data_IF_047347878136
#
_entry.id   IF_047347878136
#
_cell.length_a   1.000
_cell.length_b   1.000
_cell.length_c   1.000
_cell.angle_alpha   90.00
_cell.angle_beta   90.00
_cell.angle_gamma   90.00
#
_symmetry.space_group_name_H-M   'P 1'
#
loop_
_entity.id
_entity.type
_entity.pdbx_description
1 polymer ?
#
# COMPACT_ATOMS: atom_id res chain seq x y z
N UNK A 1 11.35 29.82 1.73
CA UNK A 1 10.58 29.18 0.91
C UNK A 1 9.75 28.40 1.52
N UNK A 2 8.47 28.52 0.63
CA UNK A 2 6.74 27.59 1.08
C UNK A 2 7.65 26.25 0.89
N UNK A 3 7.44 25.08 1.57
CA UNK A 3 8.00 23.91 1.19
C UNK A 3 6.74 23.40 0.14
N UNK A 4 7.53 22.89 -0.76
CA UNK A 4 6.69 22.09 -1.81
C UNK A 4 5.90 20.82 -1.54
N UNK A 5 4.83 21.35 -1.86
CA UNK A 5 3.31 20.06 -1.18
C UNK A 5 4.15 18.64 -1.60
N UNK A 6 4.12 18.03 -0.69
CA UNK A 6 4.25 16.52 -1.12
C UNK A 6 3.26 15.75 -1.74
N UNK A 7 3.11 14.54 -2.60
CA UNK A 7 2.78 13.88 -3.18
C UNK A 7 2.72 12.51 -2.51
N UNK A 8 1.87 11.68 -2.51
CA UNK A 8 1.30 10.02 -2.43
C UNK A 8 0.23 9.42 -3.63
N UNK A 9 0.68 8.29 -3.69
CA UNK A 9 -0.05 7.58 -4.38
C UNK A 9 -0.25 6.21 -3.36
N UNK A 10 -2.24 5.70 -2.74
CA UNK A 10 -2.08 5.12 -2.20
C UNK A 10 -3.04 3.55 -3.42
N UNK A 11 -2.61 2.50 -3.26
CA UNK A 11 -3.46 1.81 -4.03
C UNK A 11 -4.41 1.10 -3.25
N UNK A 12 -5.52 0.59 -3.17
CA UNK A 12 -6.44 -0.04 -2.89
C UNK A 12 -7.23 0.78 -1.82
N UNK A 13 -7.59 2.24 -1.93
CA UNK A 13 -7.67 2.71 -1.09
C UNK A 13 -9.00 3.55 -1.12
N UNK A 14 -10.23 3.24 -1.68
CA UNK A 14 -11.71 3.14 -1.47
C UNK A 14 -12.52 2.83 0.08
N UNK A 15 -11.49 2.28 0.98
CA UNK A 15 -11.83 1.64 2.16
C UNK A 15 -10.71 1.25 3.11
N UNK A 16 -11.16 0.93 3.82
CA UNK A 16 -10.43 0.35 5.37
C UNK A 16 -9.50 0.87 5.36
N UNK A 17 -7.88 0.25 5.41
CA UNK A 17 -6.67 0.54 5.97
C UNK A 17 -5.98 1.50 4.62
N UNK A 18 -6.32 1.18 3.79
CA UNK A 18 -5.85 2.39 2.52
C UNK A 18 -6.63 3.75 2.57
N UNK A 19 -8.23 3.58 3.00
CA UNK A 19 -8.77 5.01 3.02
C UNK A 19 -8.35 5.98 4.33
N UNK A 20 -7.78 5.04 5.20
CA UNK A 20 -7.56 6.10 6.60
C UNK A 20 -6.17 6.46 6.19
N UNK A 21 -5.50 5.48 5.38
CA UNK A 21 -3.64 5.77 5.15
C UNK A 21 -3.80 7.35 4.00
N UNK A 22 -4.78 7.18 3.60
CA UNK A 22 -5.20 8.81 2.53
C UNK A 22 -5.72 10.18 3.54
N UNK A 23 -6.50 9.76 4.23
CA UNK A 23 -6.77 10.73 5.31
C UNK A 23 -5.62 10.97 6.23
N UNK A 24 -4.75 10.16 6.63
CA UNK A 24 -3.48 10.80 7.64
C UNK A 24 -2.74 11.55 6.91
N UNK A 25 -2.29 10.87 5.65
CA UNK A 25 -1.04 11.49 4.59
C UNK A 25 -1.89 13.57 4.06
N UNK A 26 -3.35 13.36 3.68
CA UNK A 26 -4.00 14.23 3.39
C UNK A 26 -3.74 15.32 4.48
N UNK A 27 -3.94 14.72 6.07
CA UNK A 27 -3.64 15.81 7.26
C UNK A 27 -2.61 16.60 7.65
N UNK A 28 -1.54 15.61 6.99
CA UNK A 28 0.05 15.52 6.83
C UNK A 28 0.52 16.78 5.61
N UNK A 29 -0.60 17.24 4.74
CA UNK A 29 -0.26 18.01 3.82
C UNK A 29 0.02 17.43 3.06
N UNK A 30 0.06 16.51 2.47
CA UNK A 30 0.30 16.19 1.16
C UNK A 30 -1.18 16.11 0.02
N UNK A 31 -0.95 16.08 -0.96
CA UNK A 31 -1.44 15.61 -2.17
C UNK A 31 -1.72 14.42 -2.32
N UNK A 32 -2.82 13.85 -2.28
CA UNK A 32 -2.22 12.48 -2.21
C UNK A 32 -3.51 11.39 -3.50
N UNK A 33 -3.53 11.03 -4.55
CA UNK A 33 -3.61 10.17 -5.37
C UNK A 33 -4.59 8.73 -4.50
N UNK A 34 -5.81 8.40 -4.68
CA UNK A 34 -6.92 7.46 -4.07
C UNK A 34 -7.01 6.32 -5.26
N UNK A 35 -5.92 5.22 -5.23
CA UNK A 35 -6.07 4.34 -6.22
C UNK A 35 -7.15 3.29 -5.66
N UNK A 36 -8.08 3.03 -6.96
CA UNK A 36 -8.93 2.35 -6.86
C UNK A 36 -9.71 1.34 -7.91
N UNK A 37 -10.04 0.48 -7.79
CA UNK A 37 -10.38 -0.16 -9.58
C UNK A 37 -11.55 -0.05 -9.82
N UNK A 38 -12.58 0.48 -8.74
CA UNK A 38 -13.95 1.08 -9.25
C UNK A 38 -13.72 2.01 -9.48
N UNK A 39 -14.42 3.27 -10.52
CA UNK A 39 -13.73 4.99 -10.15
C UNK A 39 -14.40 5.58 -9.36
N UNK A 40 -16.21 5.43 -9.85
CA UNK A 40 -17.12 5.97 -8.86
C UNK A 40 -16.47 5.56 -7.20
N UNK A 41 -16.61 4.37 -6.53
CA UNK A 41 -16.63 4.33 -5.40
C UNK A 41 -14.69 5.34 -5.13
N UNK A 42 -14.22 5.04 -5.83
CA UNK A 42 -12.60 5.99 -5.51
C UNK A 42 -13.29 7.32 -5.53
N UNK A 43 -14.04 8.05 -6.48
CA UNK A 43 -13.98 9.43 -6.24
C UNK A 43 -15.09 9.80 -5.19
N UNK A 44 -16.17 9.17 -4.62
CA UNK A 44 -17.08 8.96 -3.44
C UNK A 44 -15.86 9.06 -2.48
N UNK A 45 -15.04 8.45 -2.24
CA UNK A 45 -14.14 7.80 -1.35
C UNK A 45 -13.20 9.53 -1.32
N UNK A 46 -12.85 10.15 -2.38
CA UNK A 46 -12.02 11.08 -2.77
C UNK A 46 -12.97 12.35 -2.38
N UNK A 47 -14.04 12.37 -2.32
CA UNK A 47 -14.94 13.66 -2.29
C UNK A 47 -14.99 13.92 -0.63
N UNK A 48 -15.41 12.72 0.22
CA UNK A 48 -15.34 12.57 1.59
C UNK A 48 -14.63 13.08 2.12
N UNK A 49 -13.21 12.37 1.76
CA UNK A 49 -11.59 12.90 2.57
C UNK A 49 -11.45 14.43 2.09
N UNK A 50 -11.62 15.04 0.71
CA UNK A 50 -11.56 15.80 0.56
C UNK A 50 -12.23 17.31 1.43
N UNK A 51 -13.91 17.63 1.98
CA UNK A 51 -14.39 17.69 2.72
C UNK A 51 -13.52 17.58 4.24
N UNK A 52 -13.36 16.66 4.55
CA UNK A 52 -13.14 16.00 5.98
C UNK A 52 -11.45 16.75 6.08
N UNK A 53 -10.84 17.08 4.98
CA UNK A 53 -9.26 17.94 4.50
C UNK A 53 -9.43 19.29 4.91
N UNK A 54 -10.72 19.78 3.96
CA UNK A 54 -10.99 21.25 4.01
C UNK A 54 -10.86 21.86 5.47
N UNK A 55 -11.99 21.35 6.13
CA UNK A 55 -12.39 21.25 7.50
C UNK A 55 -11.13 21.91 8.30
N UNK A 56 -9.59 20.90 7.93
CA UNK A 56 -8.55 20.73 8.98
C UNK A 56 -7.67 21.22 8.43
N UNK A 57 -7.51 21.77 7.37
CA UNK A 57 -6.57 23.02 6.62
C UNK A 57 -5.61 21.87 6.10
N UNK A 58 -5.65 20.73 5.53
CA UNK A 58 -5.00 19.15 5.33
C UNK A 58 -4.65 19.70 3.82
N UNK A 59 -3.96 18.63 2.94
CA UNK A 59 -3.51 18.87 1.85
C UNK A 59 -5.22 18.40 1.01
N UNK A 60 -4.79 17.77 -0.49
CA UNK A 60 -6.47 17.25 -1.05
C UNK A 60 -6.25 16.27 -1.50
N UNK A 61 -7.84 15.55 -2.07
CA UNK A 61 -7.43 13.80 -2.46
C UNK A 61 -7.60 14.03 -3.54
N UNK A 62 -7.12 13.31 -4.68
CA UNK A 62 -7.44 12.82 -6.14
C UNK A 62 -8.07 11.62 -6.59
N UNK A 63 -8.86 11.19 -6.91
CA UNK A 63 -9.42 9.77 -7.13
C UNK A 63 -8.11 9.08 -8.85
N UNK A 64 -7.82 8.35 -8.52
CA UNK A 64 -6.72 7.60 -9.45
C UNK A 64 -7.43 5.90 -9.77
N UNK A 65 -8.15 6.06 -11.04
CA UNK A 65 -8.64 4.15 -11.67
C UNK A 65 -7.45 3.53 -12.11
N UNK A 66 -7.12 2.45 -10.61
CA UNK A 66 -6.01 1.21 -11.13
C UNK A 66 -6.38 0.28 -10.23
N UNK A 67 -6.51 -1.02 -11.25
CA UNK A 67 -6.85 -2.32 -10.85
C UNK A 67 -5.49 -2.70 -11.08
N UNK A 68 -4.60 -3.30 -9.63
CA UNK A 68 -3.20 -3.56 -9.69
C UNK A 68 -2.88 -4.91 -10.11
N UNK A 69 -4.02 -5.73 -10.15
CA UNK A 69 -3.85 -6.91 -11.28
C UNK A 69 -3.99 -7.01 -12.24
N UNK A 70 -3.84 -6.33 -13.47
CA UNK A 70 -4.16 -5.73 -14.37
C UNK A 70 -3.20 -4.58 -15.01
N UNK A 71 -1.76 -5.58 -15.73
CA UNK A 71 -1.05 -4.62 -16.10
C UNK A 71 -1.55 -3.41 -17.32
N UNK A 72 -2.36 -3.53 -18.11
CA UNK A 72 -2.91 -2.39 -18.74
C UNK A 72 -3.29 -1.38 -18.27
N UNK A 73 -4.19 -1.53 -16.76
CA UNK A 73 -4.80 -0.71 -15.88
C UNK A 73 -3.68 -0.28 -15.32
N UNK A 74 -2.78 -0.45 -14.88
CA UNK A 74 -1.45 0.43 -14.27
C UNK A 74 -0.81 1.00 -15.09
N UNK A 75 -0.69 0.68 -16.13
CA UNK A 75 -0.35 1.62 -17.05
C UNK A 75 -1.00 2.75 -17.36
N UNK A 76 -2.18 2.94 -18.16
CA UNK A 76 -3.45 4.08 -17.93
C UNK A 76 -3.24 4.38 -16.39
N UNK A 77 -3.36 4.13 -15.30
CA UNK A 77 -2.92 5.13 -14.47
C UNK A 77 -1.62 5.70 -13.79
N UNK A 78 -0.56 5.25 -14.68
CA UNK A 78 0.80 6.11 -14.51
C UNK A 78 0.79 7.30 -15.71
N UNK A 79 -0.14 6.95 -16.79
CA UNK A 79 -0.41 7.96 -17.90
C UNK A 79 -1.27 9.01 -17.43
N UNK A 80 -2.14 8.64 -16.78
CA UNK A 80 -3.55 9.33 -15.77
C UNK A 80 -2.82 10.56 -14.90
N UNK A 81 -1.66 10.28 -14.32
CA UNK A 81 -0.99 10.48 -13.25
C UNK A 81 0.03 11.10 -13.90
N UNK A 82 0.50 11.02 -14.73
CA UNK A 82 1.55 12.10 -15.05
C UNK A 82 0.94 13.69 -16.27
N UNK A 83 0.11 13.45 -16.13
CA UNK A 83 -0.90 14.70 -16.93
C UNK A 83 -1.27 15.46 -15.83
N UNK A 84 -1.29 14.93 -14.21
CA UNK A 84 -1.45 15.89 -13.34
C UNK A 84 -0.10 15.63 -12.18
N UNK A 85 0.63 14.63 -12.29
CA UNK A 85 1.92 15.50 -11.87
C UNK A 85 2.82 14.42 -12.68
N UNK A 86 4.23 15.68 -12.66
CA UNK A 86 5.77 14.25 -12.73
C UNK A 86 6.38 13.84 -11.69
N UNK A 87 5.79 14.66 -10.45
CA UNK A 87 6.89 13.89 -9.24
C UNK A 87 6.08 13.28 -8.40
N UNK A 88 6.42 12.12 -7.45
CA UNK A 88 5.81 11.31 -6.87
C UNK A 88 6.48 10.99 -5.49
N UNK A 89 6.72 11.41 -3.97
CA UNK A 89 6.96 11.09 -2.64
C UNK A 89 7.37 9.80 -1.74
N UNK A 90 6.20 9.49 -2.28
CA UNK A 90 5.04 8.44 -1.69
C UNK A 90 4.82 7.22 -2.32
N UNK A 91 4.93 6.01 -2.53
CA UNK A 91 3.94 5.15 -3.19
C UNK A 91 3.44 3.75 -1.88
N UNK A 92 2.18 3.74 -1.52
CA UNK A 92 1.65 2.91 -0.39
C UNK A 92 0.66 1.47 -1.18
N UNK A 93 2.02 0.47 -1.81
CA UNK A 93 1.47 -0.58 -2.17
C UNK A 93 0.19 -0.94 -1.30
N UNK A 94 -0.86 -0.91 -0.77
CA UNK A 94 -2.09 -1.17 -0.03
C UNK A 94 -2.53 -2.48 -0.69
N UNK A 95 -3.34 -2.22 -1.73
CA UNK A 95 -4.19 -3.13 -2.62
C UNK A 95 -3.95 -4.20 -2.08
N UNK A 96 -5.20 -4.87 -1.77
CA UNK A 96 -4.40 -6.52 -1.63
C UNK A 96 -5.99 -7.58 -1.73
N UNK A 97 -5.88 -8.82 -1.29
CA UNK A 97 -7.07 -10.00 -1.23
C UNK A 97 -6.51 -11.02 -0.80
N UNK A 98 -7.67 -11.57 0.48
CA UNK A 98 -8.14 -12.78 0.61
C UNK A 98 -9.09 -12.83 0.55
N UNK A 99 -9.00 -14.12 -0.43
CA UNK A 99 -10.46 -15.12 -0.88
C UNK A 99 -11.01 -16.09 0.11
N UNK A 100 -12.36 -16.41 0.11
CA UNK A 100 -12.73 -16.97 1.09
C UNK A 100 -12.88 -18.95 1.21
N UNK A 101 -12.25 -18.97 -0.35
CA UNK A 101 -11.66 -20.52 -0.42
C UNK A 101 -10.27 -20.58 0.00
N UNK A 102 -9.29 -19.63 0.27
CA UNK A 102 -7.76 -19.68 0.89
C UNK A 102 -7.59 -21.01 2.49
N UNK A 103 -8.30 -21.49 2.30
CA UNK A 103 -8.55 -22.08 3.31
C UNK A 103 -7.34 -23.71 4.20
N UNK A 104 -6.88 -24.28 2.88
CA UNK A 104 -6.00 -25.25 3.20
C UNK A 104 -5.03 -25.70 1.87
N UNK A 105 -3.56 -25.65 2.30
CA UNK A 105 -2.69 -25.74 1.44
C UNK A 105 -3.05 -26.89 0.06
N UNK A 106 -3.61 -27.91 1.08
CA UNK A 106 -3.56 -29.14 -0.28
C UNK A 106 -4.20 -29.35 -1.12
N UNK A 107 -5.59 -28.53 -0.43
CA UNK A 107 -6.59 -28.30 -1.14
C UNK A 107 -7.02 -27.24 -2.10
N UNK A 108 -6.30 -26.12 -1.80
CA UNK A 108 -6.25 -24.77 -2.73
C UNK A 108 -6.04 -25.08 -4.06
N UNK A 109 -7.43 -24.41 -4.83
CA UNK A 109 -7.23 -24.45 -6.41
C UNK A 109 -6.28 -23.54 -7.20
N UNK A 110 -5.52 -23.58 -8.04
CA UNK A 110 -4.40 -22.95 -9.14
C UNK A 110 -5.22 -21.28 -9.09
N UNK A 111 -6.92 -21.45 -9.45
CA UNK A 111 -7.37 -20.06 -9.69
C UNK A 111 -7.29 -19.36 -8.20
N UNK A 112 -7.54 -19.84 -7.11
CA UNK A 112 -7.29 -19.00 -5.72
C UNK A 112 -5.81 -18.50 -5.68
N UNK A 113 -5.24 -19.54 -5.63
CA UNK A 113 -3.80 -18.90 -5.40
C UNK A 113 -3.00 -18.33 -6.76
N UNK A 114 -3.53 -18.38 -7.84
CA UNK A 114 -3.07 -17.54 -8.98
C UNK A 114 -3.43 -15.97 -8.56
N UNK A 115 -4.79 -15.73 -8.41
CA UNK A 115 -5.39 -14.40 -8.64
C UNK A 115 -4.76 -13.97 -7.08
N UNK A 116 -4.60 -14.29 -6.02
CA UNK A 116 -3.94 -13.44 -5.15
C UNK A 116 -2.51 -13.45 -4.97
N UNK A 117 -1.45 -14.28 -5.68
CA UNK A 117 -0.31 -13.99 -5.81
C UNK A 117 -0.56 -12.73 -7.11
N UNK A 118 -1.29 -12.70 -7.56
CA UNK A 118 -1.52 -11.79 -9.03
C UNK A 118 -1.62 -10.54 -8.61
N UNK A 119 -2.72 -10.09 -7.55
CA UNK A 119 -3.13 -8.60 -6.58
C UNK A 119 -1.68 -8.67 -5.99
N UNK A 120 -1.74 -9.63 -4.72
CA UNK A 120 -1.03 -8.91 -4.04
C UNK A 120 0.69 -9.02 -4.08
N UNK A 121 0.89 -9.33 -4.48
CA UNK A 121 2.85 -9.71 -4.98
C UNK A 121 3.00 -8.96 -6.48
N UNK A 122 3.08 -9.71 -8.10
CA UNK A 122 2.96 -8.83 -8.65
C UNK A 122 2.05 -7.89 -9.37
N UNK A 123 1.04 -7.43 -8.49
CA UNK A 123 0.43 -5.84 -8.65
C UNK A 123 1.45 -5.02 -7.91
N UNK A 124 1.54 -5.32 -6.63
CA UNK A 124 2.69 -4.68 -6.10
C UNK A 124 3.80 -3.89 -6.64
N UNK A 125 4.83 -4.67 -7.43
CA UNK A 125 6.16 -4.62 -8.35
C UNK A 125 5.55 -4.06 -9.63
N UNK A 126 4.12 -4.71 -10.34
CA UNK A 126 3.92 -3.93 -11.67
C UNK A 126 3.45 -2.08 -11.10
N UNK A 127 3.28 -1.72 -10.14
CA UNK A 127 2.66 -0.38 -9.61
C UNK A 127 4.27 0.00 -9.50
N UNK A 128 4.83 -0.32 -8.54
CA UNK A 128 5.91 0.06 -8.54
C UNK A 128 7.15 0.30 -9.38
N UNK A 129 7.23 -0.45 -10.52
CA UNK A 129 7.78 -0.02 -11.75
C UNK A 129 7.38 0.66 -12.48
N UNK A 130 5.57 0.81 -12.58
CA UNK A 130 5.35 1.97 -13.32
C UNK A 130 5.65 3.29 -12.60
N UNK A 131 5.69 3.30 -11.35
CA UNK A 131 5.91 4.52 -10.44
C UNK A 131 6.90 5.19 -10.27
N UNK A 132 7.97 4.25 -10.34
CA UNK A 132 9.74 4.56 -9.60
C UNK A 132 10.11 5.59 -10.83
N UNK A 133 9.54 5.91 -12.13
CA UNK A 133 10.08 7.18 -12.88
C UNK A 133 9.65 8.94 -12.26
N UNK A 134 8.68 8.54 -11.65
CA UNK A 134 8.31 9.57 -10.82
C UNK A 134 8.67 9.77 -9.68
N UNK A 135 8.75 8.72 -8.84
CA UNK A 135 9.29 8.84 -7.48
C UNK A 135 10.99 8.91 -7.74
N UNK A 136 11.65 8.49 -8.74
CA UNK A 136 13.16 8.83 -8.84
C UNK A 136 12.94 11.06 -8.89
N UNK A 137 12.27 11.60 -8.95
CA UNK A 137 12.58 13.24 -9.08
C UNK A 137 11.87 13.35 -7.82
N UNK A 138 11.81 12.63 -6.70
CA UNK A 138 11.48 13.28 -5.49
C UNK A 138 12.98 13.07 -4.59
N UNK A 139 13.15 14.42 -4.21
CA UNK A 139 14.31 13.91 -3.04
C UNK A 139 14.74 12.95 -1.72
N UNK A 140 13.71 12.73 -1.57
CA UNK A 140 13.25 11.56 -0.01
C UNK A 140 12.57 10.46 -1.00
N UNK A 141 12.52 9.57 -2.12
CA UNK A 141 11.33 8.97 -2.81
C UNK A 141 11.76 7.22 -1.78
N UNK A 142 10.06 7.01 -1.68
CA UNK A 142 9.79 6.43 -0.39
C UNK A 142 8.81 4.94 -1.19
N UNK A 143 8.92 3.63 -0.81
CA UNK A 143 7.71 2.67 -1.21
C UNK A 143 7.08 1.93 0.07
N UNK A 144 6.60 2.19 0.50
CA UNK A 144 5.76 0.89 1.42
C UNK A 144 4.55 0.00 0.90
N UNK A 145 5.15 -1.20 1.02
CA UNK A 145 4.39 -2.55 1.08
C UNK A 145 3.49 -2.94 2.33
N UNK A 146 2.22 -2.91 2.54
CA UNK A 146 1.97 -2.93 3.22
C UNK A 146 0.83 -5.07 3.02
N UNK A 147 1.95 -5.44 4.00
CA UNK A 147 2.34 -6.94 4.01
C UNK A 147 1.46 -7.62 5.15
N UNK A 148 1.68 -8.34 5.43
CA UNK A 148 1.37 -8.70 7.12
C UNK A 148 2.39 -9.82 7.68
N UNK A 149 1.91 -10.13 9.36
CA UNK A 149 2.67 -11.24 9.96
C UNK A 149 2.42 -12.62 9.50
N UNK A 150 1.49 -13.02 8.61
CA UNK A 150 0.97 -14.51 8.01
C UNK A 150 2.21 -14.41 6.73
N UNK A 151 3.19 -13.16 6.21
CA UNK A 151 4.49 -13.40 5.43
C UNK A 151 5.69 -13.36 6.15
N UNK A 152 5.74 -13.93 7.71
CA UNK A 152 7.05 -14.14 8.22
C UNK A 152 7.12 -15.82 8.02
N UNK A 153 8.59 -15.85 7.94
CA UNK A 153 8.57 -17.40 8.23
C UNK A 153 9.30 -17.55 9.29
N UNK A 154 9.83 -16.74 10.08
CA UNK A 154 10.75 -16.88 11.04
C UNK A 154 10.14 -17.83 12.44
N UNK A 155 9.11 -17.97 12.57
CA UNK A 155 8.10 -18.32 13.40
C UNK A 155 7.26 -19.67 13.08
N UNK A 156 7.16 -20.32 11.84
CA UNK A 156 6.53 -21.38 11.04
C UNK A 156 5.20 -20.44 10.63
N UNK A 157 4.27 -21.44 10.24
CA UNK A 157 2.92 -21.02 9.81
C UNK A 157 1.87 -22.28 10.34
N UNK A 158 0.92 -21.16 10.93
CA UNK A 158 -0.05 -21.85 11.37
C UNK A 158 -1.12 -22.21 10.03
N UNK A 159 -1.16 -22.11 9.30
CA UNK A 159 -1.95 -23.34 8.06
C UNK A 159 -2.94 -22.01 7.88
N UNK A 160 -3.38 -21.11 8.37
CA UNK A 160 -3.97 -20.16 8.01
C UNK A 160 -3.92 -19.27 6.74
N UNK A 161 -4.87 -19.22 6.10
CA UNK A 161 -4.94 -18.49 4.63
C UNK A 161 -3.77 -18.62 3.44
N UNK A 162 -3.42 -19.78 3.23
CA UNK A 162 -1.97 -20.05 3.16
C UNK A 162 -1.69 -19.54 0.93
N UNK A 163 -2.55 -19.40 0.32
CA UNK A 163 -2.32 -18.65 -0.61
C UNK A 163 -2.02 -16.57 -0.20
N UNK A 164 -2.61 -16.08 0.58
CA UNK A 164 -2.45 -15.13 1.16
C UNK A 164 -0.86 -15.00 2.04
N UNK A 165 -0.57 -15.69 2.78
CA UNK A 165 0.19 -16.03 3.45
C UNK A 165 1.96 -15.92 2.76
N UNK A 166 1.57 -16.88 1.32
CA UNK A 166 2.66 -17.39 0.40
C UNK A 166 2.77 -16.03 -0.12
N UNK A 167 2.03 -15.13 -0.60
CA UNK A 167 1.73 -13.95 -1.59
C UNK A 167 2.32 -12.76 -0.74
N UNK A 168 2.23 -12.48 0.45
CA UNK A 168 2.87 -11.56 1.74
C UNK A 168 4.02 -11.88 1.63
N UNK A 169 4.62 -13.33 1.82
CA UNK A 169 5.92 -13.68 1.68
C UNK A 169 6.47 -13.34 0.53
N UNK A 170 5.97 -13.06 -0.84
CA UNK A 170 6.75 -13.07 -2.06
C UNK A 170 6.66 -11.48 -2.04
N UNK A 171 5.20 -10.74 -1.75
CA UNK A 171 5.75 -9.48 -1.32
C UNK A 171 7.16 -8.93 -0.40
N UNK A 172 7.24 -9.19 0.42
CA UNK A 172 8.46 -9.23 1.26
C UNK A 172 9.77 -9.27 0.85
N UNK A 173 9.93 -10.84 0.02
CA UNK A 173 10.79 -10.76 -1.15
C UNK A 173 10.92 -9.28 -2.11
N UNK A 174 9.82 -8.95 -2.65
CA UNK A 174 9.71 -8.40 -3.78
C UNK A 174 10.25 -6.54 -3.25
N UNK A 175 10.51 -6.38 -1.44
CA UNK A 175 10.52 -5.67 -1.13
C UNK A 175 12.09 -5.30 -0.98
N UNK A 176 12.74 -6.73 -0.42
CA UNK A 176 14.02 -6.54 -0.44
C UNK A 176 14.78 -6.20 -1.66
N UNK A 177 14.19 -6.91 -3.04
CA UNK A 177 15.01 -6.68 -4.02
C UNK A 177 14.64 -5.18 -4.74
N UNK A 178 13.83 -4.46 -4.49
CA UNK A 178 13.40 -3.52 -4.85
C UNK A 178 13.63 -2.53 -3.83
N UNK A 179 14.73 -2.28 -2.59
CA UNK A 179 15.44 -1.97 -2.00
C UNK A 179 16.90 -1.73 -2.62
N UNK A 180 17.20 -2.95 -3.05
CA UNK A 180 18.84 -3.96 -3.78
C UNK A 180 18.63 -2.88 -4.91
N UNK A 181 17.76 -2.57 -5.83
CA UNK A 181 17.96 -1.75 -6.86
C UNK A 181 17.75 -0.29 -6.59
N UNK A 182 17.17 0.18 -5.66
CA UNK A 182 16.93 1.63 -5.70
C UNK A 182 17.12 2.42 -4.07
N UNK A 183 18.70 2.05 -4.06
CA UNK A 183 19.44 2.97 -3.17
C UNK A 183 19.52 4.09 -2.45
N UNK A 184 19.13 5.08 -3.19
CA UNK A 184 18.35 6.36 -2.72
C UNK A 184 16.59 5.93 -2.20
N UNK A 185 16.06 5.12 -2.07
CA UNK A 185 15.27 5.00 -1.76
C UNK A 185 14.51 4.40 -0.26
N UNK A 186 13.78 4.80 0.50
CA UNK A 186 13.45 4.18 1.44
C UNK A 186 11.72 2.76 1.20
N UNK A 187 12.27 1.60 0.82
CA UNK A 187 11.63 1.21 0.61
C UNK A 187 11.36 -0.60 1.86
N UNK A 188 10.47 -0.20 1.85
CA UNK A 188 10.00 -0.93 3.45
C UNK A 188 8.52 -2.21 3.00
N UNK A 189 8.50 -2.93 4.07
CA UNK A 189 7.41 -3.84 3.81
C UNK A 189 6.97 -3.23 5.61
N UNK A 190 5.32 -2.91 5.73
CA UNK A 190 5.21 -3.16 7.00
C UNK A 190 3.61 -4.23 7.19
N UNK A 191 3.63 -4.67 8.37
CA UNK A 191 2.90 -5.58 9.28
C UNK A 191 1.84 -4.20 9.87
N UNK A 192 0.60 -3.96 9.03
CA UNK A 192 -0.30 -3.57 10.01
C UNK A 192 -0.68 -4.47 11.20
N UNK A 193 -0.74 -5.45 11.65
CA UNK A 193 -1.45 -6.24 12.44
C UNK A 193 -3.03 -5.98 12.00
N UNK A 194 -3.35 -7.42 13.04
CA UNK A 194 -5.15 -7.61 12.70
C UNK A 194 -5.87 -6.20 13.16
N UNK A 195 -6.25 -5.92 12.00
CA UNK A 195 -7.15 -4.92 12.23
C UNK A 195 -8.70 -4.70 11.46
N UNK A 196 -9.65 -3.99 12.29
CA UNK A 196 -10.87 -3.90 11.81
C UNK A 196 -11.47 -4.02 10.56
N UNK A 197 -11.66 -4.13 9.56
CA UNK A 197 -11.98 -4.16 8.28
C UNK A 197 -12.79 -5.48 8.05
N UNK A 198 -13.28 -4.93 6.66
CA UNK A 198 -14.58 -6.16 5.63
C UNK A 198 -13.06 -7.41 6.01
N UNK A 199 -11.81 -7.19 5.52
CA UNK A 199 -11.12 -8.58 5.20
C UNK A 199 -10.71 -9.22 7.01
N UNK A 200 -10.19 -8.28 8.07
CA UNK A 200 -10.07 -8.99 9.13
C UNK A 200 -11.36 -9.10 10.20
N UNK A 201 -12.51 -9.11 9.85
CA UNK A 201 -13.77 -8.93 10.43
C UNK A 201 -13.48 -8.11 11.69
N UNK A 202 -14.75 -8.03 12.24
CA UNK A 202 -15.87 -7.38 13.62
C UNK A 202 -14.49 -7.70 14.81
N UNK A 203 -14.12 -8.76 15.12
CA UNK A 203 -13.16 -9.68 16.14
C UNK A 203 -11.62 -9.06 16.13
N UNK A 204 -11.17 -7.92 14.83
CA UNK A 204 -9.92 -7.78 14.96
C UNK A 204 -9.59 -6.92 16.44
N UNK A 205 -8.12 -6.56 16.79
CA UNK A 205 -8.12 -6.10 18.09
C UNK A 205 -7.66 -4.77 17.77
N UNK A 206 -7.52 -4.55 16.17
CA UNK A 206 -7.19 -3.10 16.14
C UNK A 206 -7.87 -1.95 15.21
N UNK A 207 -7.96 -0.48 15.45
CA UNK A 207 -8.91 0.05 15.10
C UNK A 207 -8.00 0.61 13.24
N UNK A 208 -8.84 0.78 12.36
CA UNK A 208 -8.42 0.99 11.51
C UNK A 208 -7.24 2.62 11.38
N UNK A 209 -6.93 3.08 12.18
CA UNK A 209 -6.38 4.03 12.52
C UNK A 209 -5.38 3.74 12.85
N UNK A 210 -5.14 2.68 14.07
CA UNK A 210 -3.85 2.20 14.63
C UNK A 210 -2.90 1.32 13.71
N UNK A 211 -3.79 0.46 12.39
CA UNK A 211 -3.44 -0.24 11.11
C UNK A 211 -2.36 0.93 10.26
N UNK A 212 -3.19 1.77 10.53
CA UNK A 212 -2.57 3.07 9.39
C UNK A 212 -1.89 3.57 9.91
N UNK A 213 -1.46 3.79 11.27
CA UNK A 213 -0.42 4.20 11.77
C UNK A 213 1.20 4.47 11.27
N UNK A 214 1.66 2.73 11.70
CA UNK A 214 2.89 2.39 10.66
C UNK A 214 3.00 2.72 9.39
N UNK A 215 1.79 2.43 8.22
CA UNK A 215 1.95 2.82 6.95
C UNK A 215 2.55 4.29 6.47
N UNK A 216 1.80 5.11 7.45
CA UNK A 216 1.77 6.35 7.32
C UNK A 216 3.06 7.28 7.49
N UNK A 217 3.54 6.59 8.76
CA UNK A 217 5.07 6.88 9.35
C UNK A 217 6.06 6.55 8.42
N UNK A 218 6.02 5.38 7.83
CA UNK A 218 7.20 4.94 6.91
C UNK A 218 6.81 5.71 5.57
N UNK A 219 5.87 5.90 5.28
CA UNK A 219 5.27 7.04 4.16
C UNK A 219 5.67 8.61 4.08
N UNK A 220 5.65 9.02 5.08
CA UNK A 220 6.24 10.50 5.50
C UNK A 220 7.17 10.70 6.44
N UNK A 221 7.35 10.02 7.39
CA UNK A 221 8.41 10.44 8.41
C UNK A 221 9.45 9.70 9.00
N UNK A 222 9.54 8.22 8.74
CA UNK A 222 10.94 7.65 8.86
C UNK A 222 12.22 7.94 8.21
N UNK A 223 13.14 7.64 9.04
CA UNK A 223 14.40 8.38 8.45
C UNK A 223 14.27 7.26 7.25
N UNK A 224 15.07 8.28 6.05
CA UNK A 224 15.15 8.47 4.73
C UNK A 224 16.32 7.10 4.22
N UNK A 225 17.95 7.05 5.63
CA UNK A 225 18.12 5.22 5.51
C UNK A 225 17.61 4.10 5.93
N UNK A 226 16.68 4.32 6.72
CA UNK A 226 15.50 3.01 7.07
C UNK A 226 15.19 2.12 5.57
N UNK A 227 15.47 1.29 4.99
CA UNK A 227 15.39 0.63 3.71
C UNK A 227 15.50 -0.81 3.72
N UNK A 228 14.81 -1.82 3.06
CA UNK A 228 15.22 -3.23 2.84
C UNK A 228 14.34 -4.09 4.31
N UNK A 229 13.46 -3.71 5.46
CA UNK A 229 12.87 -3.90 6.27
C UNK A 229 11.27 -4.26 6.47
N UNK A 230 11.19 -5.01 7.37
CA UNK A 230 10.01 -5.49 7.91
C UNK A 230 10.03 -4.73 9.18
N UNK A 231 8.70 -4.18 9.11
CA UNK A 231 7.90 -3.40 10.16
C UNK A 231 6.41 -3.51 10.85
N UNK A 232 6.52 -3.12 12.53
CA UNK A 232 5.20 -3.49 13.11
C UNK A 232 5.73 -2.47 13.82
N UNK A 233 4.58 -1.89 14.37
CA UNK A 233 4.55 -0.80 15.50
C UNK A 233 5.75 0.39 15.56
N UNK A 234 6.25 0.40 14.39
CA UNK A 234 7.79 1.69 13.91
C UNK A 234 9.03 0.83 14.00
N UNK A 235 8.71 -0.23 14.79
CA UNK A 235 9.54 -1.64 15.58
C UNK A 235 10.06 -2.52 13.94
N UNK A 236 11.33 -2.86 13.67
CA UNK A 236 11.74 -3.59 12.68
C UNK A 236 11.24 -4.86 13.57
N UNK A 237 10.53 -6.05 12.46
CA UNK A 237 10.69 -7.23 12.86
C UNK A 237 11.26 -8.02 11.90
N UNK A 238 11.61 -9.63 12.05
CA UNK A 238 11.78 -10.56 11.46
C UNK A 238 11.19 -10.88 9.94
N UNK A 239 11.83 -11.34 9.12
CA UNK A 239 10.99 -11.79 7.95
C UNK A 239 10.29 -13.03 7.86
#
# INVERSE_FOLDING_TARGET
MAKEQRIALVTGANKGIGFEVVRQLARKGFHVFLGARNEETGKTAAQKLNRESEEERGGTVTALKIDVSKPESVRRAAEEFSRKSDRLDALVNNAGILLDDDKDILTITPEVFETTLRTNTLGALLVSQAFVPFLKKSDAPRIVNVSSGGGQLTDGADGWAPAYCISKTALNGVTVQLAAALLKFAVNSVCPGWVRTDMGGSNATRSVAEGASGIVWLAADAPQRETGKFWRDRKVIPW
#
